data_IF_202982507483
#
_entry.id   IF_202982507483
#
_cell.length_a   1.000
_cell.length_b   1.000
_cell.length_c   1.000
_cell.angle_alpha   90.00
_cell.angle_beta   90.00
_cell.angle_gamma   90.00
#
_symmetry.space_group_name_H-M   'P 1'
#
loop_
_entity.id
_entity.type
_entity.pdbx_description
1 polymer ?
#
# COMPACT_ATOMS: atom_id res chain seq x y z
N UNK A 1 9.67 11.96 23.08
CA UNK A 1 8.89 11.33 23.62
C UNK A 1 7.66 11.05 23.60
N UNK A 2 7.53 10.15 23.19
CA UNK A 2 6.50 9.53 22.37
C UNK A 2 5.29 8.35 23.10
N UNK A 3 5.38 8.04 24.16
CA UNK A 3 4.01 7.47 24.89
C UNK A 3 3.88 7.51 26.22
N UNK A 4 3.12 7.95 25.96
CA UNK A 4 2.52 8.61 26.99
C UNK A 4 1.58 7.33 27.51
N UNK A 5 2.11 6.72 28.55
CA UNK A 5 1.45 5.57 29.47
C UNK A 5 0.03 5.17 29.15
N UNK A 6 0.02 4.31 28.15
CA UNK A 6 -1.67 3.90 28.45
C UNK A 6 -1.08 2.38 29.14
N UNK A 7 -2.42 2.21 30.05
CA UNK A 7 -2.11 1.31 31.08
C UNK A 7 -2.51 0.32 30.33
N UNK A 8 -1.09 -0.98 30.16
CA UNK A 8 -1.23 -2.28 29.47
C UNK A 8 -2.73 -2.94 30.31
N UNK A 9 -3.53 -3.20 29.50
CA UNK A 9 -4.14 -4.58 29.44
C UNK A 9 -4.13 -5.50 28.48
N UNK A 10 -4.22 -6.91 28.65
CA UNK A 10 -3.35 -8.21 28.85
C UNK A 10 -3.88 -8.40 26.51
N UNK A 11 -4.50 -7.30 26.29
CA UNK A 11 -5.42 -6.94 24.87
C UNK A 11 -4.10 -5.94 24.49
N UNK A 12 -3.81 -5.47 24.74
CA UNK A 12 -2.88 -4.31 24.09
C UNK A 12 -1.18 -4.37 24.17
N UNK A 13 -0.48 -4.38 22.95
CA UNK A 13 1.07 -3.88 23.01
C UNK A 13 1.46 -2.62 22.63
N UNK A 14 2.32 -2.77 23.21
CA UNK A 14 3.09 -1.30 22.54
C UNK A 14 3.76 -1.90 21.76
N UNK A 15 3.99 -1.20 20.67
CA UNK A 15 5.12 -1.10 19.84
C UNK A 15 6.11 0.14 18.72
N UNK A 16 6.89 -0.41 18.47
CA UNK A 16 7.73 0.76 18.49
C UNK A 16 8.35 0.44 16.84
N UNK A 17 8.30 1.30 16.22
CA UNK A 17 9.09 0.94 14.85
C UNK A 17 9.92 2.13 14.61
N UNK A 18 11.11 1.15 14.11
CA UNK A 18 12.72 1.91 13.70
C UNK A 18 12.97 1.55 12.17
N UNK A 19 12.82 2.56 11.70
CA UNK A 19 12.85 3.06 10.15
C UNK A 19 14.31 3.44 9.45
N UNK A 20 14.98 2.18 8.86
CA UNK A 20 16.23 2.83 8.33
C UNK A 20 16.17 3.11 7.08
N UNK A 21 16.73 4.47 6.81
CA UNK A 21 16.75 4.84 5.14
C UNK A 21 18.13 5.16 5.05
N UNK A 22 18.59 4.21 3.55
CA UNK A 22 19.57 4.56 3.41
C UNK A 22 19.78 5.59 2.04
N UNK A 23 20.11 7.10 2.22
CA UNK A 23 20.01 8.26 0.88
C UNK A 23 21.05 8.20 -0.15
N UNK A 24 21.83 6.84 -0.32
CA UNK A 24 22.60 6.59 -1.29
C UNK A 24 21.86 6.00 -2.61
N UNK A 25 20.56 5.31 -2.31
CA UNK A 25 19.98 4.55 -2.95
C UNK A 25 19.09 5.36 -3.53
N UNK A 26 18.18 4.25 -4.62
CA UNK A 26 17.38 4.80 -5.30
C UNK A 26 16.08 4.02 -4.70
N UNK A 27 15.55 5.13 -3.79
CA UNK A 27 14.09 4.33 -3.06
C UNK A 27 12.62 5.42 -3.66
N UNK A 28 11.78 4.47 -3.17
CA UNK A 28 10.46 5.62 -3.15
C UNK A 28 10.95 6.89 -2.72
N UNK A 29 9.99 7.55 -2.78
CA UNK A 29 10.37 9.29 -2.63
C UNK A 29 9.92 9.47 -0.64
N UNK A 30 10.60 10.33 -0.31
CA UNK A 30 10.60 10.59 1.73
C UNK A 30 10.70 11.84 1.43
N UNK A 31 10.21 12.71 2.26
CA UNK A 31 10.18 13.90 2.79
C UNK A 31 9.94 14.65 3.94
N UNK A 32 10.55 15.09 4.78
CA UNK A 32 10.35 16.04 5.65
C UNK A 32 9.65 17.08 5.68
N UNK A 33 8.07 16.79 6.41
CA UNK A 33 7.18 17.78 6.02
C UNK A 33 6.42 18.97 7.37
N UNK A 34 7.82 18.23 8.43
CA UNK A 34 7.47 18.92 9.84
C UNK A 34 7.01 20.58 9.82
N UNK A 35 7.43 20.94 8.61
CA UNK A 35 7.35 22.56 8.58
C UNK A 35 6.19 22.79 7.91
N UNK A 36 4.93 21.96 7.25
CA UNK A 36 3.93 21.51 7.20
C UNK A 36 3.11 20.52 7.93
N UNK A 37 3.47 19.81 9.19
CA UNK A 37 3.02 19.82 10.04
C UNK A 37 1.85 20.16 10.66
N UNK A 38 0.50 19.63 11.01
CA UNK A 38 -0.46 20.41 12.27
C UNK A 38 0.19 20.64 13.43
N UNK A 39 0.78 19.42 13.91
CA UNK A 39 1.90 19.26 15.42
C UNK A 39 3.52 19.89 14.84
N UNK A 40 3.73 21.24 15.23
CA UNK A 40 5.04 21.84 15.37
C UNK A 40 5.60 21.32 16.27
N UNK A 41 5.60 20.49 16.73
CA UNK A 41 6.36 20.21 17.97
C UNK A 41 6.89 18.40 17.40
N UNK A 42 6.33 18.40 16.63
CA UNK A 42 6.59 16.71 16.35
C UNK A 42 7.81 16.89 14.82
N UNK A 43 8.38 15.87 14.77
CA UNK A 43 9.17 15.82 13.05
C UNK A 43 8.50 15.19 12.37
N UNK A 44 7.98 15.39 10.80
CA UNK A 44 6.96 14.42 10.45
C UNK A 44 7.90 13.82 9.00
N UNK A 45 8.38 12.58 8.70
CA UNK A 45 8.39 12.14 7.63
C UNK A 45 7.44 11.38 6.83
N UNK A 46 7.19 11.67 5.61
CA UNK A 46 6.13 11.40 5.22
C UNK A 46 6.90 10.41 4.13
N UNK A 47 6.33 9.29 3.78
CA UNK A 47 6.74 8.29 2.28
C UNK A 47 5.63 7.87 1.55
N UNK A 48 6.14 8.00 0.53
CA UNK A 48 4.91 7.92 -0.57
C UNK A 48 4.26 6.37 -0.81
N UNK A 49 3.43 6.35 -1.17
CA UNK A 49 2.20 5.22 -1.33
C UNK A 49 2.90 4.43 -2.08
N UNK A 50 3.47 3.21 -1.80
CA UNK A 50 4.30 2.07 -2.15
C UNK A 50 5.36 2.10 -1.95
N UNK A 51 5.69 2.48 -1.03
CA UNK A 51 7.23 1.87 -0.16
C UNK A 51 7.10 1.27 0.50
N UNK A 52 7.70 0.46 0.15
CA UNK A 52 8.25 -1.26 0.64
C UNK A 52 9.28 -1.43 1.53
N UNK A 53 9.01 -1.83 3.34
CA UNK A 53 9.68 -1.75 4.56
C UNK A 53 10.40 -3.17 4.43
N UNK A 54 11.54 -3.72 4.45
CA UNK A 54 12.12 -4.73 4.69
C UNK A 54 12.35 -5.20 6.42
N UNK A 55 11.42 -6.44 6.84
CA UNK A 55 11.84 -6.27 8.31
C UNK A 55 13.31 -7.22 8.64
N UNK A 56 14.06 -6.66 9.90
CA UNK A 56 15.26 -6.82 10.13
C UNK A 56 15.26 -7.48 11.21
N UNK A 57 14.14 -6.98 12.19
CA UNK A 57 14.21 -7.74 12.99
C UNK A 57 13.46 -7.03 14.19
N UNK A 58 12.34 -7.80 15.03
CA UNK A 58 11.57 -7.65 16.24
C UNK A 58 11.91 -8.61 17.29
N UNK A 59 12.17 -7.21 18.68
CA UNK A 59 12.42 -7.61 19.84
C UNK A 59 11.99 -6.93 20.64
N UNK A 60 11.78 -7.57 21.77
CA UNK A 60 11.00 -6.94 22.99
C UNK A 60 12.23 -6.27 23.79
N UNK A 61 11.88 -5.30 23.99
CA UNK A 61 12.41 -4.12 25.12
C UNK A 61 11.99 -4.48 26.56
N UNK A 62 12.39 -5.06 27.37
CA UNK A 62 11.80 -5.19 28.62
C UNK A 62 11.87 -4.24 29.69
N UNK A 63 12.83 -3.25 29.52
CA UNK A 63 12.55 -2.12 30.18
C UNK A 63 11.87 -0.55 29.79
N UNK A 64 11.73 -0.84 28.52
CA UNK A 64 10.43 0.01 28.11
C UNK A 64 9.41 -0.36 27.83
N UNK A 65 9.31 -1.81 28.10
CA UNK A 65 7.84 -2.90 28.45
C UNK A 65 7.14 -2.60 26.49
N UNK A 66 8.09 -2.88 25.29
CA UNK A 66 7.65 -2.49 23.82
C UNK A 66 7.93 -3.10 23.30
N UNK A 67 7.69 -3.44 22.12
CA UNK A 67 7.67 -4.61 20.79
C UNK A 67 8.73 -3.42 19.98
N UNK A 68 10.43 -3.76 19.76
CA UNK A 68 10.98 -2.56 18.93
C UNK A 68 10.96 -3.59 17.48
N UNK A 69 10.63 -2.90 16.71
CA UNK A 69 10.30 -3.35 14.88
C UNK A 69 11.27 -2.76 14.36
N UNK A 70 12.59 -3.35 13.56
CA UNK A 70 13.34 -2.69 12.90
C UNK A 70 13.35 -2.99 11.82
N UNK A 71 13.21 -1.85 10.30
CA UNK A 71 12.42 -2.04 9.46
C UNK A 71 13.83 -1.42 8.79
N UNK A 72 13.91 -1.35 7.07
CA UNK A 72 14.83 -0.65 6.20
C UNK A 72 13.69 -0.18 5.10
N UNK A 73 14.11 0.80 4.52
CA UNK A 73 13.05 1.18 3.40
C UNK A 73 14.09 0.84 2.36
N UNK A 74 13.41 0.00 1.48
CA UNK A 74 13.58 -1.14 0.22
C UNK A 74 14.45 0.00 -1.09
N UNK A 75 15.43 -0.15 -1.82
CA UNK A 75 15.22 0.42 -3.25
C UNK A 75 14.63 0.07 -4.06
N UNK A 76 14.28 0.63 -5.09
CA UNK A 76 13.70 0.08 -6.14
C UNK A 76 13.90 -1.27 -7.17
N UNK A 77 15.13 -1.24 -6.92
CA UNK A 77 15.94 -2.69 -7.94
C UNK A 77 15.85 -3.76 -6.92
N UNK A 78 15.52 -3.66 -5.38
CA UNK A 78 15.31 -4.82 -4.85
C UNK A 78 14.16 -5.89 -5.23
N UNK A 79 15.20 -6.85 -5.03
CA UNK A 79 14.02 -8.42 -5.52
C UNK A 79 13.19 -8.50 -4.32
N UNK A 80 13.48 -8.05 -3.55
CA UNK A 80 12.23 -8.28 -2.54
C UNK A 80 10.59 -7.25 -3.12
N UNK A 81 11.41 -5.99 -3.64
CA UNK A 81 10.63 -5.32 -4.14
C UNK A 81 9.15 -6.13 -5.28
N UNK A 82 10.23 -6.88 -6.56
CA UNK A 82 9.58 -7.39 -7.38
C UNK A 82 8.73 -8.27 -7.36
N UNK A 83 9.53 -9.33 -5.87
CA UNK A 83 8.34 -10.11 -5.34
C UNK A 83 6.96 -9.88 -5.11
N UNK A 84 6.99 -8.91 -4.32
CA UNK A 84 6.04 -8.00 -3.36
C UNK A 84 4.93 -7.75 -4.98
N UNK A 85 5.56 -6.65 -5.96
CA UNK A 85 4.42 -6.02 -6.85
C UNK A 85 4.20 -7.19 -7.63
N UNK A 86 4.76 -8.51 -7.96
CA UNK A 86 4.21 -9.38 -8.72
C UNK A 86 3.03 -10.24 -7.88
N UNK A 87 3.35 -10.18 -6.36
CA UNK A 87 2.33 -10.71 -5.55
C UNK A 87 1.01 -10.00 -5.64
N UNK A 88 1.17 -8.55 -5.53
CA UNK A 88 0.47 -7.73 -5.91
C UNK A 88 -0.62 -7.77 -6.69
N UNK A 89 0.22 -7.94 -8.30
CA UNK A 89 -0.16 -7.90 -9.27
C UNK A 89 -1.48 -9.01 -10.08
N UNK A 90 -0.75 -10.25 -9.26
CA UNK A 90 -1.48 -11.58 -9.24
C UNK A 90 -2.73 -11.38 -8.77
N UNK A 91 -2.94 -11.04 -7.21
CA UNK A 91 -3.97 -10.76 -6.52
C UNK A 91 -4.87 -9.76 -7.27
N UNK A 92 -5.07 -8.43 -7.81
CA UNK A 92 -5.51 -7.70 -7.69
C UNK A 92 -6.16 -8.01 -9.62
N UNK A 93 -5.94 -9.40 -9.81
CA UNK A 93 -6.63 -10.06 -10.99
C UNK A 93 -6.10 -9.83 -12.79
N UNK A 94 -5.09 -9.12 -12.27
CA UNK A 94 -3.52 -8.43 -13.74
C UNK A 94 -2.88 -9.62 -13.77
N UNK A 95 -3.01 -10.35 -14.96
CA UNK A 95 -2.02 -11.19 -15.14
C UNK A 95 -0.77 -10.92 -15.59
N UNK A 96 -0.44 -11.10 -16.94
CA UNK A 96 0.99 -10.70 -17.50
C UNK A 96 0.57 -9.27 -17.81
N UNK A 97 -0.72 -8.75 -17.83
CA UNK A 97 -1.15 -7.76 -18.44
C UNK A 97 -0.70 -6.65 -17.48
N UNK A 98 -0.26 -4.85 -18.07
CA UNK A 98 0.45 -3.95 -17.30
C UNK A 98 -0.59 -3.13 -16.72
N UNK A 99 -0.40 -2.67 -16.36
CA UNK A 99 -1.07 -2.15 -14.85
C UNK A 99 -2.46 -0.89 -15.79
N UNK A 100 -3.26 -1.91 -16.22
CA UNK A 100 -4.75 -0.72 -17.14
C UNK A 100 -5.72 -0.27 -16.04
N UNK A 101 -6.29 0.57 -16.64
CA UNK A 101 -7.47 1.10 -16.29
C UNK A 101 -8.58 -0.13 -15.34
N UNK A 102 -8.60 -1.46 -16.15
CA UNK A 102 -9.22 -2.88 -16.03
C UNK A 102 -8.83 -2.72 -14.55
N UNK A 103 -7.26 -2.84 -14.14
CA UNK A 103 -6.96 -3.17 -13.11
C UNK A 103 -6.80 -2.03 -11.87
N UNK A 104 -7.25 -0.94 -12.21
CA UNK A 104 -7.87 -0.05 -11.38
C UNK A 104 -8.97 -0.50 -10.89
N UNK A 105 -9.89 -0.64 -11.88
CA UNK A 105 -11.54 -1.11 -11.21
C UNK A 105 -11.60 -1.87 -10.52
N UNK A 106 -10.34 -3.31 -10.50
CA UNK A 106 -10.53 -4.26 -9.87
C UNK A 106 -9.90 -3.57 -8.38
N UNK A 107 -9.26 -2.99 -7.92
CA UNK A 107 -8.49 -2.46 -6.59
C UNK A 107 -9.58 -1.63 -6.34
N UNK A 108 -10.38 -0.84 -6.89
CA UNK A 108 -11.22 0.16 -5.98
C UNK A 108 -12.55 -1.04 -5.74
N UNK A 109 -13.02 -1.79 -6.39
CA UNK A 109 -14.26 -2.84 -6.21
C UNK A 109 -13.34 -4.04 -5.20
N UNK A 110 -12.12 -3.93 -5.03
CA UNK A 110 -12.20 -4.87 -3.68
C UNK A 110 -11.98 -3.89 -2.45
N UNK A 111 -12.21 -2.69 -2.49
CA UNK A 111 -12.06 -1.79 -1.33
C UNK A 111 -13.48 -1.46 -1.12
N UNK A 112 -14.57 -2.01 -1.77
CA UNK A 112 -16.08 -1.73 -1.63
C UNK A 112 -15.91 0.09 -2.33
N UNK A 113 -15.14 0.14 -3.19
CA UNK A 113 -15.97 1.53 -3.68
C UNK A 113 -16.60 1.23 -5.41
N UNK A 114 -18.18 0.49 -4.95
CA UNK A 114 -18.35 0.13 -6.15
C UNK A 114 -18.73 1.01 -7.70
N UNK A 115 -18.87 2.08 -6.70
CA UNK A 115 -19.06 3.51 -7.70
C UNK A 115 -17.99 3.58 -8.56
N UNK A 116 -17.06 3.37 -7.75
CA UNK A 116 -15.84 4.16 -8.38
C UNK A 116 -15.21 3.12 -9.50
N UNK A 117 -14.89 1.76 -9.29
CA UNK A 117 -15.30 0.15 -10.05
C UNK A 117 -16.24 0.51 -11.30
N UNK A 118 -17.20 1.04 -11.43
CA UNK A 118 -18.21 1.05 -12.18
C UNK A 118 -18.11 1.94 -13.14
N UNK A 119 -17.27 2.57 -12.90
CA UNK A 119 -17.13 4.19 -13.59
C UNK A 119 -15.63 3.46 -14.74
N UNK A 120 -14.49 2.91 -14.03
CA UNK A 120 -13.19 2.70 -14.09
C UNK A 120 -13.59 1.58 -15.45
N UNK A 121 -14.53 0.34 -15.10
CA UNK A 121 -15.34 -0.74 -16.23
C UNK A 121 -15.73 -0.19 -17.22
N UNK A 122 -16.83 1.30 -16.90
CA UNK A 122 -17.41 1.65 -18.66
C UNK A 122 -16.51 2.77 -19.41
N UNK A 123 -15.38 3.43 -18.28
CA UNK A 123 -13.83 3.60 -18.88
C UNK A 123 -13.49 3.07 -19.81
N UNK A 124 -12.79 1.60 -19.42
CA UNK A 124 -12.18 1.01 -20.25
C UNK A 124 -13.24 0.57 -21.76
N UNK A 125 -14.85 0.04 -21.23
CA UNK A 125 -15.59 -0.32 -22.07
C UNK A 125 -15.55 0.53 -23.33
N UNK A 126 -15.56 1.73 -23.33
CA UNK A 126 -15.86 2.93 -24.44
C UNK A 126 -14.18 2.87 -24.98
N UNK A 127 -13.09 2.65 -24.84
CA UNK A 127 -11.90 2.83 -25.30
C UNK A 127 -11.90 1.45 -25.98
N UNK A 128 -12.25 0.14 -25.42
CA UNK A 128 -12.38 -1.35 -26.30
C UNK A 128 -13.03 -1.12 -27.54
N UNK A 129 -12.62 -1.78 -28.87
CA UNK A 129 -12.75 -1.97 -29.52
C UNK A 129 -13.73 -2.97 -29.70
N UNK A 130 -14.85 -3.53 -30.55
CA UNK A 130 -16.09 -4.61 -30.11
C UNK A 130 -15.34 -6.14 -30.17
N UNK A 131 -14.41 -6.32 -30.71
CA UNK A 131 -13.39 -7.31 -31.14
C UNK A 131 -12.87 -7.89 -29.96
N UNK A 132 -12.95 -6.67 -29.12
CA UNK A 132 -11.50 -6.98 -28.29
C UNK A 132 -12.08 -8.07 -27.19
N UNK A 133 -11.04 -8.94 -26.45
CA UNK A 133 -11.16 -9.81 -25.51
C UNK A 133 -11.71 -9.62 -24.02
N UNK A 134 -11.24 -8.14 -23.75
CA UNK A 134 -11.77 -7.32 -22.20
C UNK A 134 -13.10 -7.33 -22.74
N UNK A 135 -13.60 -7.05 -23.44
CA UNK A 135 -15.29 -6.53 -23.77
C UNK A 135 -16.27 -7.26 -22.55
N UNK A 136 -15.93 -8.51 -22.63
CA UNK A 136 -16.70 -9.55 -22.10
C UNK A 136 -16.32 -9.66 -20.44
N UNK A 137 -14.73 -9.32 -20.31
CA UNK A 137 -14.56 -9.12 -18.78
C UNK A 137 -15.03 -8.04 -18.17
N UNK A 138 -14.82 -6.65 -19.02
CA UNK A 138 -15.57 -5.51 -18.41
C UNK A 138 -17.05 -5.63 -18.41
N UNK A 139 -18.31 -6.34 -19.03
CA UNK A 139 -19.21 -6.77 -18.59
C UNK A 139 -19.64 -7.71 -17.36
N UNK A 140 -19.04 -8.81 -17.18
CA UNK A 140 -18.47 -9.54 -15.86
C UNK A 140 -18.59 -8.73 -15.07
N UNK A 141 -17.66 -7.67 -14.50
CA UNK A 141 -17.60 -6.47 -14.03
C UNK A 141 -18.87 -5.97 -13.52
N UNK A 142 -19.25 -5.50 -14.44
CA UNK A 142 -20.22 -4.65 -14.24
C UNK A 142 -21.24 -4.90 -13.68
N UNK A 143 -21.42 -6.48 -13.99
CA UNK A 143 -22.74 -7.17 -13.55
C UNK A 143 -22.11 -7.72 -11.98
N UNK A 144 -21.18 -7.74 -11.77
CA UNK A 144 -20.58 -8.06 -10.10
C UNK A 144 -21.17 -6.54 -9.74
N UNK A 145 -20.29 -5.74 -10.12
CA UNK A 145 -20.85 -4.32 -9.03
C UNK A 145 -22.59 -3.76 -8.83
N UNK A 146 -23.28 -4.26 -9.73
CA UNK A 146 -24.99 -4.08 -9.96
C UNK A 146 -25.45 -4.57 -8.90
N UNK A 147 -24.80 -5.65 -8.28
CA UNK A 147 -25.28 -6.84 -7.62
C UNK A 147 -24.86 -7.04 -6.50
N UNK A 148 -23.82 -5.60 -6.09
CA UNK A 148 -22.80 -5.37 -4.27
C UNK A 148 -24.03 -4.12 -4.31
#
# INVERSE_FOLDING_TARGET
MFARQIVSSDALQRVFFEIKVDTRLETHAFADISDMSYFQSEKEVFFTLGSVFRLENVMFDERETLWCVKLTLCNEDDQDMKDMYEHQKKRVGGGDEEASLLSLGNVVYNMGEYEKAKQYYTCVLDELSDDDTNVALCHKRLGAVSAS
#
